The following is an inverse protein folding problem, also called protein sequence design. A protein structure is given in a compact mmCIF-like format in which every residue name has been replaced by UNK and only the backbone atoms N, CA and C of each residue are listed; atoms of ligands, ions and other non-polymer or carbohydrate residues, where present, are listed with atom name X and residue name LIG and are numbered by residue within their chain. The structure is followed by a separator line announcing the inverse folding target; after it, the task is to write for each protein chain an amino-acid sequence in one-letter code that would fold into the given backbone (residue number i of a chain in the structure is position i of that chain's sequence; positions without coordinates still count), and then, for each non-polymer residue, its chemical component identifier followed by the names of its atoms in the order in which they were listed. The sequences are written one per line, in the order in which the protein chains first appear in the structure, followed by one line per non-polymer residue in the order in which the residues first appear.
data_IF_641922249204
#
_entry.id   IF_641922249204
#
_cell.length_a   1.000
_cell.length_b   1.000
_cell.length_c   1.000
_cell.angle_alpha   90.00
_cell.angle_beta   90.00
_cell.angle_gamma   90.00
#
_symmetry.space_group_name_H-M   'P 1'
#
loop_
_entity.id
_entity.type
_entity.pdbx_description
1 polymer ?
2 polymer ?
#
# COMPACT_ATOMS: atom_id res chain seq x y z
N UNK A 1 16.05 -16.86 0.38
CA UNK A 1 16.19 -15.46 -0.07
C UNK A 1 15.02 -15.07 -0.97
N UNK A 2 13.82 -15.00 -0.38
CA UNK A 2 12.56 -14.82 -1.07
C UNK A 2 12.41 -13.43 -1.68
N UNK A 3 13.18 -13.13 -2.73
CA UNK A 3 13.14 -11.90 -3.54
C UNK A 3 13.70 -10.68 -2.79
N UNK A 4 13.29 -10.50 -1.52
CA UNK A 4 13.52 -9.31 -0.70
C UNK A 4 12.66 -8.12 -1.14
N UNK A 5 11.86 -8.28 -2.20
CA UNK A 5 11.03 -7.24 -2.76
C UNK A 5 9.82 -7.87 -3.46
N UNK A 6 8.67 -7.17 -3.46
CA UNK A 6 7.50 -7.49 -4.26
C UNK A 6 7.21 -6.25 -5.11
N UNK A 7 6.43 -6.40 -6.18
CA UNK A 7 6.20 -5.35 -7.15
C UNK A 7 4.72 -5.05 -7.27
N UNK A 8 4.29 -3.93 -6.68
CA UNK A 8 2.92 -3.44 -6.84
C UNK A 8 2.96 -2.52 -8.05
N UNK A 9 2.17 -2.82 -9.09
CA UNK A 9 2.29 -2.15 -10.38
C UNK A 9 1.00 -1.39 -10.72
N UNK A 10 1.15 -0.17 -11.24
CA UNK A 10 0.08 0.75 -11.58
C UNK A 10 -0.01 0.96 -13.10
N UNK A 11 -1.21 1.34 -13.56
CA UNK A 11 -1.55 1.67 -14.94
C UNK A 11 -0.70 0.93 -15.99
N UNK A 12 -0.05 1.64 -16.91
CA UNK A 12 0.75 1.03 -17.96
C UNK A 12 2.13 0.64 -17.41
N UNK A 13 2.14 -0.37 -16.54
CA UNK A 13 3.34 -0.99 -15.97
C UNK A 13 4.29 0.00 -15.28
N UNK A 14 3.75 0.84 -14.40
CA UNK A 14 4.54 1.68 -13.51
C UNK A 14 4.71 0.90 -12.21
N UNK A 15 5.87 0.25 -12.09
CA UNK A 15 6.18 -0.72 -11.06
C UNK A 15 6.77 -0.08 -9.81
N UNK A 16 6.05 -0.12 -8.69
CA UNK A 16 6.56 0.24 -7.38
C UNK A 16 7.11 -1.03 -6.73
N UNK A 17 8.40 -1.01 -6.37
CA UNK A 17 9.10 -2.11 -5.74
C UNK A 17 9.10 -1.92 -4.23
N UNK A 18 8.41 -2.80 -3.50
CA UNK A 18 8.16 -2.73 -2.07
C UNK A 18 9.03 -3.81 -1.40
N UNK A 19 9.91 -3.42 -0.48
CA UNK A 19 10.73 -4.34 0.30
C UNK A 19 9.88 -5.41 0.99
N UNK A 20 10.34 -6.67 0.97
CA UNK A 20 9.70 -7.82 1.61
C UNK A 20 9.22 -7.47 3.02
N UNK A 21 10.11 -6.79 3.75
CA UNK A 21 9.90 -6.33 5.11
C UNK A 21 8.61 -5.51 5.24
N UNK A 22 8.30 -4.67 4.25
CA UNK A 22 7.03 -3.95 4.17
C UNK A 22 5.97 -4.90 3.61
N UNK A 23 6.27 -5.59 2.51
CA UNK A 23 5.34 -6.48 1.82
C UNK A 23 4.57 -7.35 2.80
N UNK A 24 5.28 -8.01 3.71
CA UNK A 24 4.70 -8.95 4.67
C UNK A 24 3.61 -8.31 5.55
N UNK A 25 3.65 -6.98 5.74
CA UNK A 25 2.63 -6.25 6.47
C UNK A 25 1.28 -6.42 5.76
N UNK A 26 1.27 -6.58 4.44
CA UNK A 26 0.08 -6.97 3.69
C UNK A 26 -0.03 -8.51 3.72
N UNK A 27 -0.98 -9.10 4.47
CA UNK A 27 -1.25 -10.51 4.36
C UNK A 27 -1.69 -10.83 2.92
N UNK A 28 -2.32 -9.89 2.23
CA UNK A 28 -2.72 -10.04 0.85
C UNK A 28 -1.52 -10.33 -0.06
N UNK A 29 -0.44 -9.55 0.01
CA UNK A 29 0.79 -9.89 -0.73
C UNK A 29 1.25 -11.30 -0.36
N UNK A 30 1.36 -11.57 0.95
CA UNK A 30 1.82 -12.85 1.49
C UNK A 30 0.98 -14.02 0.93
N UNK A 31 -0.33 -13.84 0.82
CA UNK A 31 -1.21 -14.83 0.24
C UNK A 31 -0.94 -14.93 -1.27
N UNK A 32 -1.01 -13.81 -1.98
CA UNK A 32 -0.90 -13.77 -3.44
C UNK A 32 0.36 -14.47 -3.94
N UNK A 33 1.51 -14.19 -3.32
CA UNK A 33 2.78 -14.84 -3.69
C UNK A 33 2.76 -16.36 -3.49
N UNK A 34 1.89 -16.87 -2.62
CA UNK A 34 1.81 -18.28 -2.27
C UNK A 34 0.67 -18.98 -3.00
N UNK A 35 -0.43 -18.27 -3.31
CA UNK A 35 -1.62 -18.87 -3.89
C UNK A 35 -1.45 -19.04 -5.41
N UNK A 36 -1.84 -18.05 -6.22
CA UNK A 36 -1.59 -18.05 -7.65
C UNK A 36 -0.11 -17.74 -7.91
N UNK A 37 0.80 -18.53 -7.33
CA UNK A 37 2.22 -18.20 -7.33
C UNK A 37 2.85 -18.37 -8.72
N UNK A 38 2.20 -19.11 -9.61
CA UNK A 38 2.63 -19.13 -11.00
C UNK A 38 2.55 -17.72 -11.61
N UNK A 39 1.76 -16.83 -11.00
CA UNK A 39 1.40 -15.54 -11.57
C UNK A 39 1.86 -14.40 -10.66
N UNK A 40 1.33 -14.34 -9.44
CA UNK A 40 1.53 -13.18 -8.58
C UNK A 40 2.79 -13.30 -7.74
N UNK A 41 3.89 -13.73 -8.35
CA UNK A 41 5.11 -14.10 -7.62
C UNK A 41 5.83 -12.84 -7.12
N UNK A 42 5.27 -12.21 -6.09
CA UNK A 42 5.70 -10.89 -5.66
C UNK A 42 5.42 -9.89 -6.76
N UNK A 43 4.25 -10.00 -7.39
CA UNK A 43 3.78 -9.08 -8.41
C UNK A 43 2.28 -8.89 -8.22
N UNK A 44 1.82 -7.64 -8.11
CA UNK A 44 0.42 -7.28 -8.00
C UNK A 44 0.16 -6.16 -9.00
N UNK A 45 -0.30 -6.51 -10.21
CA UNK A 45 -0.51 -5.55 -11.28
C UNK A 45 -1.91 -4.97 -11.26
N UNK A 46 -2.09 -3.84 -10.56
CA UNK A 46 -3.34 -3.10 -10.54
C UNK A 46 -3.31 -2.14 -11.72
N UNK A 47 -3.16 -2.72 -12.92
CA UNK A 47 -2.88 -2.06 -14.18
C UNK A 47 -4.10 -1.29 -14.69
N UNK A 48 -4.47 -0.27 -13.92
CA UNK A 48 -5.67 0.55 -14.06
C UNK A 48 -5.63 1.65 -13.00
N UNK A 49 -5.23 1.32 -11.77
CA UNK A 49 -5.04 2.31 -10.73
C UNK A 49 -3.79 3.13 -11.07
N UNK A 50 -3.82 4.42 -10.77
CA UNK A 50 -2.80 5.36 -11.21
C UNK A 50 -1.64 5.41 -10.22
N UNK A 51 -0.43 5.53 -10.77
CA UNK A 51 0.82 5.59 -10.04
C UNK A 51 0.78 6.54 -8.84
N UNK A 52 0.27 7.76 -8.99
CA UNK A 52 0.29 8.68 -7.85
C UNK A 52 -0.58 8.17 -6.70
N UNK A 53 -1.65 7.44 -7.01
CA UNK A 53 -2.51 6.84 -6.00
C UNK A 53 -1.76 5.65 -5.38
N UNK A 54 -1.32 4.72 -6.23
CA UNK A 54 -0.65 3.52 -5.77
C UNK A 54 0.54 3.89 -4.88
N UNK A 55 1.31 4.89 -5.29
CA UNK A 55 2.42 5.46 -4.53
C UNK A 55 2.02 5.74 -3.09
N UNK A 56 0.90 6.42 -2.86
CA UNK A 56 0.45 6.73 -1.51
C UNK A 56 0.07 5.44 -0.79
N UNK A 57 -0.69 4.56 -1.46
CA UNK A 57 -1.11 3.29 -0.88
C UNK A 57 0.09 2.46 -0.40
N UNK A 58 1.14 2.33 -1.22
CA UNK A 58 2.33 1.60 -0.83
C UNK A 58 3.17 2.39 0.18
N UNK A 59 3.21 3.72 0.04
CA UNK A 59 3.87 4.57 1.02
C UNK A 59 3.27 4.35 2.41
N UNK A 60 1.96 4.12 2.52
CA UNK A 60 1.38 3.71 3.79
C UNK A 60 2.07 2.45 4.33
N UNK A 61 2.33 1.45 3.49
CA UNK A 61 2.95 0.22 3.93
C UNK A 61 4.37 0.51 4.44
N UNK A 62 5.14 1.29 3.68
CA UNK A 62 6.46 1.73 4.12
C UNK A 62 6.38 2.48 5.46
N UNK A 63 5.49 3.46 5.54
CA UNK A 63 5.21 4.23 6.75
C UNK A 63 4.90 3.29 7.92
N UNK A 64 4.08 2.26 7.69
CA UNK A 64 3.79 1.24 8.70
C UNK A 64 5.07 0.52 9.13
N UNK A 65 5.92 0.12 8.17
CA UNK A 65 7.20 -0.50 8.50
C UNK A 65 8.02 0.44 9.39
N UNK A 66 8.20 1.70 8.96
CA UNK A 66 8.94 2.69 9.75
C UNK A 66 8.35 2.81 11.17
N UNK A 67 7.04 3.01 11.27
CA UNK A 67 6.32 3.09 12.55
C UNK A 67 6.65 1.88 13.43
N UNK A 68 6.63 0.69 12.83
CA UNK A 68 6.93 -0.54 13.54
C UNK A 68 8.37 -0.56 14.03
N UNK A 69 9.32 -0.26 13.14
CA UNK A 69 10.74 -0.16 13.48
C UNK A 69 10.95 0.82 14.63
N UNK A 70 10.31 1.99 14.53
CA UNK A 70 10.27 3.00 15.57
C UNK A 70 9.75 2.39 16.88
N UNK A 71 8.65 1.64 16.82
CA UNK A 71 8.00 0.96 17.94
C UNK A 71 7.31 1.95 18.89
N UNK A 72 8.05 2.93 19.42
CA UNK A 72 7.56 3.90 20.39
C UNK A 72 6.73 4.99 19.70
N UNK A 73 5.75 4.58 18.90
CA UNK A 73 4.77 5.40 18.19
C UNK A 73 5.36 6.38 17.17
N UNK A 74 6.14 7.37 17.61
CA UNK A 74 6.57 8.48 16.76
C UNK A 74 7.99 8.94 17.09
N UNK A 75 8.87 8.79 16.11
CA UNK A 75 10.22 9.36 16.08
C UNK A 75 10.34 10.02 14.70
N UNK A 76 9.82 11.25 14.59
CA UNK A 76 9.74 12.00 13.35
C UNK A 76 8.92 11.26 12.28
N UNK A 77 7.83 10.60 12.70
CA UNK A 77 6.84 10.03 11.81
C UNK A 77 5.84 11.14 11.50
N UNK A 78 5.66 11.55 10.23
CA UNK A 78 4.80 12.67 9.88
C UNK A 78 3.32 12.28 9.95
N UNK A 79 2.43 13.27 9.83
CA UNK A 79 0.99 13.03 9.73
C UNK A 79 0.70 12.44 8.36
N UNK A 80 0.08 11.25 8.31
CA UNK A 80 -0.26 10.60 7.04
C UNK A 80 -1.45 11.30 6.39
N UNK A 81 -1.20 12.47 5.80
CA UNK A 81 -2.20 13.21 5.04
C UNK A 81 -2.67 12.39 3.83
N UNK A 82 -3.97 12.43 3.53
CA UNK A 82 -4.56 11.85 2.34
C UNK A 82 -5.52 12.88 1.74
N UNK A 83 -5.10 13.64 0.72
CA UNK A 83 -5.99 14.54 0.00
C UNK A 83 -7.24 13.83 -0.53
N UNK A 84 -8.37 14.53 -0.51
CA UNK A 84 -9.69 14.04 -0.91
C UNK A 84 -9.64 13.34 -2.28
N UNK A 85 -8.99 14.02 -3.23
CA UNK A 85 -8.75 13.50 -4.58
C UNK A 85 -8.18 12.09 -4.54
N UNK A 86 -7.26 11.83 -3.60
CA UNK A 86 -6.63 10.51 -3.49
C UNK A 86 -7.68 9.49 -3.07
N UNK A 87 -8.32 9.76 -1.92
CA UNK A 87 -9.26 8.88 -1.24
C UNK A 87 -10.15 8.09 -2.22
N UNK A 88 -10.75 8.81 -3.17
CA UNK A 88 -11.65 8.25 -4.18
C UNK A 88 -11.13 6.92 -4.76
N UNK A 89 -9.89 6.92 -5.28
CA UNK A 89 -9.29 5.73 -5.88
C UNK A 89 -8.47 4.98 -4.84
N UNK A 90 -7.77 5.71 -3.96
CA UNK A 90 -6.95 5.16 -2.91
C UNK A 90 -7.72 4.13 -2.10
N UNK A 91 -9.03 4.33 -1.91
CA UNK A 91 -9.90 3.35 -1.26
C UNK A 91 -9.71 1.96 -1.88
N UNK A 92 -9.74 1.87 -3.22
CA UNK A 92 -9.67 0.60 -3.92
C UNK A 92 -8.26 0.02 -3.78
N UNK A 93 -7.23 0.83 -3.99
CA UNK A 93 -5.85 0.41 -3.81
C UNK A 93 -5.65 -0.14 -2.39
N UNK A 94 -6.09 0.62 -1.39
CA UNK A 94 -6.05 0.24 0.02
C UNK A 94 -6.77 -1.07 0.25
N UNK A 95 -7.97 -1.23 -0.32
CA UNK A 95 -8.70 -2.48 -0.21
C UNK A 95 -7.91 -3.64 -0.79
N UNK A 96 -7.33 -3.49 -1.99
CA UNK A 96 -6.51 -4.53 -2.57
C UNK A 96 -5.30 -4.84 -1.68
N UNK A 97 -4.64 -3.80 -1.18
CA UNK A 97 -3.48 -3.92 -0.30
C UNK A 97 -3.84 -4.67 0.98
N UNK A 98 -5.01 -4.35 1.55
CA UNK A 98 -5.63 -4.97 2.72
C UNK A 98 -4.65 -5.41 3.82
N UNK A 99 -4.02 -4.43 4.47
CA UNK A 99 -3.24 -4.67 5.68
C UNK A 99 -4.08 -5.46 6.70
N UNK B 1 -6.50 0.89 9.23
CA UNK B 1 -5.70 2.12 9.36
C UNK B 1 -5.89 3.01 8.13
N UNK B 2 -5.26 2.64 7.02
CA UNK B 2 -5.37 3.34 5.75
C UNK B 2 -6.84 3.51 5.36
N UNK B 3 -7.59 2.40 5.45
CA UNK B 3 -9.04 2.41 5.25
C UNK B 3 -9.73 3.41 6.17
N UNK B 4 -9.35 3.45 7.45
CA UNK B 4 -9.96 4.37 8.41
C UNK B 4 -9.68 5.81 7.99
N UNK B 5 -8.41 6.14 7.72
CA UNK B 5 -8.02 7.47 7.25
C UNK B 5 -8.85 7.85 6.01
N UNK B 6 -8.83 6.99 4.99
CA UNK B 6 -9.60 7.22 3.77
C UNK B 6 -11.07 7.47 4.08
N UNK B 7 -11.68 6.59 4.88
CA UNK B 7 -13.08 6.70 5.28
C UNK B 7 -13.34 8.03 5.98
N UNK B 8 -12.49 8.42 6.93
CA UNK B 8 -12.60 9.70 7.62
C UNK B 8 -12.56 10.85 6.61
N UNK B 9 -11.61 10.83 5.67
CA UNK B 9 -11.53 11.86 4.64
C UNK B 9 -12.83 11.89 3.81
N UNK B 10 -13.28 10.74 3.30
CA UNK B 10 -14.53 10.66 2.54
C UNK B 10 -15.69 11.23 3.35
N UNK B 11 -15.85 10.76 4.59
CA UNK B 11 -16.88 11.22 5.51
C UNK B 11 -16.82 12.75 5.64
N UNK B 12 -15.63 13.28 5.88
CA UNK B 12 -15.42 14.73 5.98
C UNK B 12 -15.85 15.44 4.70
N UNK B 13 -15.48 14.90 3.53
CA UNK B 13 -15.85 15.46 2.25
C UNK B 13 -17.38 15.46 2.06
N UNK B 14 -18.03 14.35 2.37
CA UNK B 14 -19.48 14.21 2.25
C UNK B 14 -20.19 15.16 3.21
N UNK B 15 -19.73 15.22 4.47
CA UNK B 15 -20.30 16.08 5.49
C UNK B 15 -20.28 17.55 5.05
#
# INVERSE_FOLDING_TARGET
MSQDFVTLVSKDDKEYEISRSAAMISPTLKAMIEGPFRESKGRIELKQFDSHILEKAVEYLNYNLKYSGVSEDDDEIPEFEIPTEMSLELLLAADYLSI
TLKERCLQVVRSLVK
#
